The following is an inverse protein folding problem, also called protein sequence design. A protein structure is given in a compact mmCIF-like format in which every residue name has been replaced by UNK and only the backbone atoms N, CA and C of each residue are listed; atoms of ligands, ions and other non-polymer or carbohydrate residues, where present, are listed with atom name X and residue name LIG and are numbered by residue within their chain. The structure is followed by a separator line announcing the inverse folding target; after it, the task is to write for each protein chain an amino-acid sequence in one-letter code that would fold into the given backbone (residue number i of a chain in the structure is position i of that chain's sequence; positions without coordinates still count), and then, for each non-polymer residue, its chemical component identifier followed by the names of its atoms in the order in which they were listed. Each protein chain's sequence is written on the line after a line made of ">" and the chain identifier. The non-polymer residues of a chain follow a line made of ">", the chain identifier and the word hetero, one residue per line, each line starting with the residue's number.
data_IF_686135299798
#
_entry.id   IF_686135299798
#
_cell.length_a   1.000
_cell.length_b   1.000
_cell.length_c   1.000
_cell.angle_alpha   90.00
_cell.angle_beta   90.00
_cell.angle_gamma   90.00
#
_symmetry.space_group_name_H-M   'P 1'
#
loop_
_entity.id
_entity.type
_entity.pdbx_description
1 polymer ?
#
# COMPACT_ATOMS: atom_id res chain seq x y z
N UNK A 1 0.66 11.44 -0.91
CA UNK A 1 1.37 11.60 -1.74
C UNK A 1 2.41 10.72 -1.57
N UNK A 2 3.79 10.38 -0.92
CA UNK A 2 4.65 9.95 -1.34
C UNK A 2 4.31 8.22 -0.75
N UNK A 3 3.66 7.46 -0.13
CA UNK A 3 2.76 6.09 -0.37
C UNK A 3 1.91 5.81 -1.45
N UNK A 4 1.70 6.65 -1.79
CA UNK A 4 0.60 6.37 -3.48
C UNK A 4 2.12 6.08 -4.48
N UNK A 5 2.80 6.97 -4.65
CA UNK A 5 4.12 7.05 -5.54
C UNK A 5 4.75 5.45 -4.98
N UNK A 6 4.79 5.62 -4.07
CA UNK A 6 5.59 3.70 -4.00
C UNK A 6 4.71 2.84 -4.54
N UNK A 7 3.52 2.82 -4.19
CA UNK A 7 2.35 1.87 -4.51
C UNK A 7 2.53 1.61 -6.42
N UNK A 8 2.28 3.11 -6.78
CA UNK A 8 2.19 3.24 -8.39
C UNK A 8 3.56 2.48 -9.14
N UNK A 9 4.98 2.79 -8.30
CA UNK A 9 5.83 2.48 -8.77
C UNK A 9 6.16 0.79 -8.88
N UNK A 10 5.76 0.13 -7.20
CA UNK A 10 5.31 -1.31 -7.29
C UNK A 10 4.78 -1.53 -8.21
N UNK A 11 3.44 -1.22 -8.83
CA UNK A 11 2.89 -1.65 -9.83
C UNK A 11 2.93 -1.69 -10.96
N UNK A 12 3.76 -0.66 -11.37
CA UNK A 12 4.34 0.00 -12.61
C UNK A 12 5.41 0.03 -12.49
N UNK A 13 6.30 -0.64 -12.72
CA UNK A 13 8.23 -0.56 -12.07
C UNK A 13 8.67 0.75 -13.63
N UNK A 14 8.17 0.23 -15.21
CA UNK A 14 8.86 1.11 -16.19
C UNK A 14 7.93 2.20 -16.11
N UNK A 15 7.44 2.79 -15.27
CA UNK A 15 6.54 4.35 -14.96
C UNK A 15 7.20 5.37 -14.00
N UNK A 16 7.57 6.72 -14.88
CA UNK A 16 8.15 7.84 -13.95
C UNK A 16 7.34 7.87 -12.92
N UNK A 17 7.66 8.23 -11.84
CA UNK A 17 6.07 9.04 -10.72
C UNK A 17 7.04 10.13 -10.34
N UNK A 18 6.10 10.99 -10.90
CA UNK A 18 6.49 12.49 -10.19
C UNK A 18 5.32 12.81 -9.26
N UNK A 19 5.76 13.25 -7.67
CA UNK A 19 5.15 13.98 -6.67
C UNK A 19 5.17 15.75 -6.88
N UNK A 20 3.40 16.17 -7.27
CA UNK A 20 3.20 17.45 -7.21
C UNK A 20 3.13 18.14 -5.82
N UNK A 21 3.33 19.17 -5.31
CA UNK A 21 2.94 19.84 -3.87
C UNK A 21 1.77 20.38 -4.42
N UNK A 22 0.80 20.13 -4.07
CA UNK A 22 -1.01 20.34 -4.70
C UNK A 22 -1.55 21.27 -3.60
N UNK A 23 -0.61 21.60 -1.96
CA UNK A 23 -0.88 22.36 -1.28
C UNK A 23 -1.64 23.66 -1.54
N UNK A 24 -1.21 24.26 -2.81
CA UNK A 24 -1.74 26.12 -2.91
C UNK A 24 -2.53 25.61 -4.16
N UNK A 25 -2.87 24.74 -4.62
CA UNK A 25 -3.97 24.32 -6.12
C UNK A 25 -5.40 24.30 -5.95
N UNK A 26 -5.93 25.24 -5.92
CA UNK A 26 -7.55 24.77 -6.06
C UNK A 26 -8.05 23.40 -7.23
N UNK A 27 -8.90 23.05 -6.34
CA UNK A 27 -9.26 21.62 -7.34
C UNK A 27 -10.25 21.99 -8.32
N UNK A 28 -10.21 23.53 -9.21
CA UNK A 28 -11.28 24.00 -10.28
C UNK A 28 -10.33 24.52 -11.31
N UNK A 29 -8.43 24.43 -10.87
CA UNK A 29 -7.72 25.88 -11.83
C UNK A 29 -7.03 24.83 -12.46
N UNK A 30 -7.46 24.56 -13.98
CA UNK A 30 -6.95 23.85 -14.73
C UNK A 30 -5.93 24.34 -15.22
N UNK A 31 -5.65 25.89 -15.22
CA UNK A 31 -4.14 26.18 -15.61
C UNK A 31 -3.51 26.46 -14.64
N UNK A 32 -3.54 26.89 -13.45
CA UNK A 32 -2.38 26.40 -12.48
C UNK A 32 -1.74 24.93 -12.56
N UNK A 33 -3.05 24.07 -12.36
CA UNK A 33 -2.29 22.31 -12.58
C UNK A 33 -1.83 22.11 -13.64
N UNK A 34 -2.02 22.45 -14.97
CA UNK A 34 -1.32 22.53 -16.45
C UNK A 34 0.26 22.90 -16.37
N UNK A 35 0.63 24.16 -15.85
CA UNK A 35 1.60 24.90 -15.35
C UNK A 35 2.56 24.10 -14.12
N UNK A 36 1.69 23.88 -13.33
CA UNK A 36 2.34 23.35 -12.59
C UNK A 36 2.99 21.93 -12.82
N UNK A 37 2.18 21.25 -13.71
CA UNK A 37 2.70 19.88 -14.01
C UNK A 37 3.99 19.79 -15.34
N UNK A 38 3.68 20.98 -16.23
CA UNK A 38 4.59 21.40 -17.09
C UNK A 38 6.01 21.82 -16.26
N UNK A 39 6.02 22.56 -15.62
CA UNK A 39 7.06 22.86 -14.95
C UNK A 39 7.71 21.91 -14.14
N UNK A 40 6.97 21.16 -13.47
CA UNK A 40 7.87 19.60 -12.91
C UNK A 40 8.38 18.69 -14.26
N UNK A 41 7.49 18.30 -15.28
CA UNK A 41 7.70 17.80 -16.48
C UNK A 41 9.32 18.23 -17.32
N UNK A 42 9.07 19.63 -17.01
CA UNK A 42 9.96 20.16 -17.83
C UNK A 42 10.18 20.12 -19.61
N UNK A 43 8.94 19.24 -20.31
CA UNK A 43 8.29 19.24 -21.53
C UNK A 43 7.07 19.33 -21.28
N UNK A 44 6.34 19.08 -22.90
CA UNK A 44 5.10 18.73 -23.08
C UNK A 44 4.93 17.35 -23.88
N UNK A 45 4.05 16.97 -22.87
CA UNK A 45 3.72 15.55 -23.12
C UNK A 45 3.13 15.94 -24.54
N UNK A 46 3.10 14.31 -25.22
CA UNK A 46 2.16 14.25 -26.18
C UNK A 46 0.68 13.98 -26.10
N UNK A 47 -0.10 13.49 -24.86
CA UNK A 47 -1.31 13.33 -24.58
C UNK A 47 -1.08 13.22 -22.98
N UNK A 48 -2.63 13.42 -22.28
CA UNK A 48 -2.93 13.23 -21.12
C UNK A 48 -4.30 12.55 -20.91
N UNK A 49 -3.91 11.41 -20.35
CA UNK A 49 -5.17 10.48 -19.89
C UNK A 49 -6.03 10.88 -18.60
N UNK A 50 -7.32 11.02 -18.74
CA UNK A 50 -7.89 11.26 -17.59
C UNK A 50 -9.75 10.22 -17.70
N UNK A 51 -10.01 10.46 -16.84
CA UNK A 51 -11.66 9.69 -16.64
C UNK A 51 -12.73 10.98 -16.12
N UNK A 52 -12.01 12.24 -16.03
CA UNK A 52 -12.88 13.22 -15.51
C UNK A 52 -13.04 14.10 -16.66
N UNK A 53 -14.29 15.21 -16.56
CA UNK A 53 -14.11 16.50 -17.25
C UNK A 53 -13.54 17.47 -17.38
N UNK A 54 -12.85 17.78 -16.51
CA UNK A 54 -11.37 18.57 -16.21
C UNK A 54 -10.24 18.30 -17.50
N UNK A 55 -10.35 17.15 -18.02
CA UNK A 55 -9.29 16.59 -19.06
C UNK A 55 -9.04 17.41 -20.21
N UNK A 56 -10.17 18.01 -20.40
CA UNK A 56 -10.06 19.00 -21.91
C UNK A 56 -9.76 20.19 -21.19
N UNK A 57 -9.90 21.26 -20.97
CA UNK A 57 -9.47 22.25 -20.42
C UNK A 57 -7.53 21.94 -19.79
N UNK A 58 -7.34 21.36 -19.25
CA UNK A 58 -5.90 21.02 -18.64
C UNK A 58 -5.08 20.61 -19.55
N UNK A 59 -5.71 19.71 -21.03
CA UNK A 59 -4.82 19.66 -21.76
C UNK A 59 -4.77 20.75 -23.12
N UNK A 60 -6.24 21.47 -23.11
CA UNK A 60 -5.21 22.40 -23.76
C UNK A 60 -4.37 23.45 -23.41
N UNK A 61 -4.62 23.64 -21.57
CA UNK A 61 -3.44 24.70 -21.22
C UNK A 61 -1.74 23.80 -21.17
N UNK A 62 -1.93 22.60 -21.39
CA UNK A 62 -0.73 21.88 -21.11
C UNK A 62 0.07 21.85 -23.12
N UNK A 63 -1.42 22.33 -23.70
CA UNK A 63 -0.55 21.96 -25.39
C UNK A 63 -0.58 20.75 -25.87
N UNK A 64 -1.50 19.90 -25.46
CA UNK A 64 -1.43 18.00 -25.66
C UNK A 64 -2.59 17.64 -25.82
N UNK A 65 -2.79 16.24 -26.40
CA UNK A 65 -4.15 15.72 -26.59
C UNK A 65 -4.58 15.43 -25.68
N UNK A 66 -5.65 14.99 -25.02
CA UNK A 66 -6.60 14.59 -24.33
C UNK A 66 -6.92 13.45 -24.65
N UNK A 67 -6.86 12.47 -24.03
CA UNK A 67 -7.76 11.19 -24.47
C UNK A 67 -8.76 10.56 -22.62
N UNK A 68 -9.53 10.82 -23.37
CA UNK A 68 -10.82 10.60 -22.36
C UNK A 68 -10.92 9.23 -21.52
N UNK A 69 -10.81 8.60 -20.52
CA UNK A 69 -11.08 7.10 -20.12
C UNK A 69 -11.86 6.31 -19.85
N UNK A 70 -12.96 5.78 -19.65
CA UNK A 70 -13.97 4.97 -18.85
C UNK A 70 -14.76 6.01 -17.99
N UNK A 71 -14.75 7.69 -18.61
CA UNK A 71 -15.84 8.36 -18.10
C UNK A 71 -16.93 8.06 -17.22
N UNK A 72 -17.72 7.45 -17.76
CA UNK A 72 -18.90 6.25 -17.64
C UNK A 72 -19.05 5.08 -16.17
N UNK A 73 -17.50 4.72 -15.94
CA UNK A 73 -17.16 3.79 -15.33
C UNK A 73 -17.97 2.52 -15.91
N UNK A 74 -18.02 2.15 -16.77
CA UNK A 74 -18.88 0.96 -17.71
C UNK A 74 -17.22 -0.51 -17.17
N UNK A 75 -16.58 0.08 -17.55
CA UNK A 75 -15.11 -0.74 -17.63
C UNK A 75 -14.61 -1.29 -16.08
N UNK A 76 -14.26 -0.36 -15.48
CA UNK A 76 -14.04 -0.82 -14.13
C UNK A 76 -14.74 0.57 -13.26
N UNK A 77 -16.22 -0.18 -12.41
CA UNK A 77 -17.08 0.24 -12.18
C UNK A 77 -16.47 1.00 -10.69
N UNK A 78 -15.50 1.27 -10.46
CA UNK A 78 -14.76 1.74 -9.03
C UNK A 78 -14.27 3.46 -9.41
N UNK A 79 -14.49 4.54 -8.01
CA UNK A 79 -13.64 5.79 -8.24
C UNK A 79 -12.69 5.48 -6.97
N UNK A 80 -12.04 6.54 -6.79
CA UNK A 80 -11.25 6.84 -6.00
C UNK A 80 -11.98 7.12 -4.69
N UNK A 81 -12.60 7.91 -4.97
CA UNK A 81 -13.72 8.14 -3.54
C UNK A 81 -14.64 7.10 -3.01
N UNK A 82 -14.94 6.10 -4.03
CA UNK A 82 -15.59 4.68 -3.29
C UNK A 82 -14.35 3.91 -2.45
N UNK A 83 -13.72 4.09 -3.08
CA UNK A 83 -12.20 3.40 -2.39
C UNK A 83 -12.07 3.79 -0.69
N UNK A 84 -11.98 5.31 -0.77
CA UNK A 84 -11.68 5.85 0.12
C UNK A 84 -13.03 6.34 1.26
N UNK A 85 -13.84 5.85 0.90
CA UNK A 85 -14.94 5.81 1.43
C UNK A 85 -15.01 4.65 2.44
N UNK A 86 -15.19 3.27 1.60
CA UNK A 86 -14.89 2.09 2.28
C UNK A 86 -13.32 1.08 1.47
N UNK A 87 -12.55 0.93 1.97
CA UNK A 87 -11.54 0.30 1.20
C UNK A 87 -11.48 -1.16 1.38
N UNK A 88 -12.82 -1.93 2.63
CA UNK A 88 -12.66 -3.12 2.92
C UNK A 88 -13.78 -3.53 2.04
N UNK A 89 -14.19 -3.08 1.73
CA UNK A 89 -15.58 -3.23 0.88
C UNK A 89 -15.35 -3.33 -1.07
N UNK A 90 -14.31 -2.79 -1.22
CA UNK A 90 -13.93 -2.20 -3.01
C UNK A 90 -12.07 -3.48 -2.51
N UNK A 91 -12.08 -4.02 -1.35
CA UNK A 91 -10.47 -4.67 -1.52
C UNK A 91 -10.12 -5.34 -3.00
N UNK A 92 -11.41 -5.88 -3.78
CA UNK A 92 -11.29 -7.07 -4.60
C UNK A 92 -10.40 -5.85 -5.86
N UNK A 93 -11.06 -4.77 -5.93
CA UNK A 93 -10.17 -3.90 -6.91
C UNK A 93 -8.64 -2.99 -6.42
N UNK A 94 -8.24 -3.51 -5.24
CA UNK A 94 -7.07 -3.28 -4.90
C UNK A 94 -5.88 -4.31 -5.35
N UNK A 95 -5.07 -3.35 -5.95
CA UNK A 95 -3.33 -4.44 -5.60
C UNK A 95 -3.30 -4.57 -4.52
N UNK A 96 -2.71 -5.48 -4.73
CA UNK A 96 -2.01 -6.77 -3.32
C UNK A 96 -0.89 -5.33 -2.53
N UNK A 97 -0.15 -4.88 -2.96
CA UNK A 97 0.58 -3.96 -1.82
C UNK A 97 -0.31 -2.47 -1.62
N UNK A 98 -1.26 -2.50 -2.43
CA UNK A 98 -1.99 -1.60 -1.96
C UNK A 98 -3.48 -1.73 -0.80
N UNK A 99 -3.80 -3.44 -0.93
CA UNK A 99 -4.27 -4.02 0.12
C UNK A 99 -3.58 -4.15 1.57
N UNK A 100 -2.55 -4.54 1.45
CA UNK A 100 -1.81 -4.64 2.28
C UNK A 100 -1.44 -3.39 3.55
N UNK A 101 -1.90 -2.58 3.23
CA UNK A 101 -2.03 -0.67 3.90
C UNK A 101 -3.26 -1.15 4.63
N UNK A 102 -4.29 -1.57 3.96
CA UNK A 102 -5.50 -1.71 4.83
C UNK A 102 -5.59 -3.30 5.54
N UNK A 103 -4.76 -4.25 6.16
CA UNK A 103 -5.14 -5.56 6.23
C UNK A 103 -5.17 -4.99 7.80
N UNK A 104 -6.13 -5.56 8.26
CA UNK A 104 -6.75 -5.46 9.94
C UNK A 104 -5.41 -6.61 10.54
N UNK A 105 -4.68 -5.82 11.59
CA UNK A 105 -3.51 -7.07 12.10
C UNK A 105 -4.24 -7.31 13.61
N UNK A 106 -4.11 -8.78 14.11
CA UNK A 106 -4.99 -9.19 15.30
C UNK A 106 -3.54 -9.39 15.96
N UNK A 107 -3.16 -9.15 17.12
CA UNK A 107 -2.67 -9.87 17.85
C UNK A 107 -3.17 -10.83 18.99
N UNK A 108 -2.74 -11.79 19.29
CA UNK A 108 -3.13 -12.66 20.44
C UNK A 108 -1.91 -12.96 21.79
N UNK A 109 -2.60 -12.25 22.88
CA UNK A 109 -1.36 -12.10 23.56
C UNK A 109 -1.89 -12.99 25.20
N UNK A 110 -1.21 -13.81 25.72
CA UNK A 110 -0.96 -14.84 26.80
C UNK A 110 0.18 -14.68 27.72
N UNK A 111 0.03 -14.95 28.49
CA UNK A 111 1.42 -16.17 29.10
C UNK A 111 1.73 -17.53 27.89
N UNK A 112 2.97 -17.70 28.73
CA UNK A 112 3.43 -18.95 27.82
C UNK A 112 2.28 -20.30 28.07
N UNK A 113 2.57 -20.90 27.13
CA UNK A 113 1.83 -22.13 27.06
C UNK A 113 0.39 -22.31 27.36
N UNK A 114 -0.15 -21.14 26.83
CA UNK A 114 -1.58 -20.76 27.16
C UNK A 114 -2.77 -20.82 25.75
N UNK A 115 -1.99 -21.98 24.35
CA UNK A 115 -2.16 -21.61 23.38
C UNK A 115 -2.58 -20.24 22.66
N UNK A 116 -1.67 -19.61 22.46
CA UNK A 116 -1.93 -18.47 21.93
C UNK A 116 -1.37 -18.54 20.26
N UNK A 117 -0.78 -19.45 20.24
CA UNK A 117 -0.07 -19.84 18.13
C UNK A 117 -1.51 -20.67 18.27
N UNK A 118 -1.60 -21.58 18.61
CA UNK A 118 -3.15 -22.53 18.49
C UNK A 118 -4.03 -21.27 17.86
N UNK A 119 -4.44 -20.56 18.91
CA UNK A 119 -6.25 -20.16 18.91
C UNK A 119 -5.77 -18.99 17.16
N UNK A 120 -4.32 -18.51 17.52
CA UNK A 120 -4.16 -17.36 16.43
C UNK A 120 -4.20 -18.32 14.79
N UNK A 121 -3.89 -19.25 14.72
CA UNK A 121 -3.73 -20.18 13.78
C UNK A 121 -5.17 -20.58 13.43
N UNK A 122 -5.73 -21.15 14.22
CA UNK A 122 -7.22 -21.35 14.01
C UNK A 122 -8.68 -20.25 13.90
N UNK A 123 -7.85 -19.31 14.93
CA UNK A 123 -8.63 -17.85 14.08
C UNK A 123 -8.52 -17.77 12.26
N UNK A 124 -7.01 -18.11 11.95
CA UNK A 124 -6.85 -17.50 10.51
C UNK A 124 -7.38 -18.31 9.63
N UNK A 125 -7.57 -20.05 10.08
CA UNK A 125 -8.26 -20.97 9.29
C UNK A 125 -10.10 -20.68 9.26
N UNK A 126 -10.33 -20.41 10.27
CA UNK A 126 -11.78 -19.97 10.47
C UNK A 126 -12.06 -18.97 9.54
N UNK A 127 -11.32 -18.06 9.53
CA UNK A 127 -11.36 -16.53 8.64
C UNK A 127 -10.99 -16.72 7.74
N UNK A 128 -10.35 -17.56 6.80
CA UNK A 128 -9.30 -18.18 5.68
C UNK A 128 -8.33 -16.56 5.17
N UNK A 129 -8.02 -16.10 6.45
CA UNK A 129 -6.64 -15.10 6.07
C UNK A 129 -5.68 -15.72 6.34
N UNK A 130 -4.69 -14.62 6.93
CA UNK A 130 -3.21 -15.15 7.10
C UNK A 130 -2.92 -15.28 8.20
N UNK A 131 -2.12 -16.19 8.87
CA UNK A 131 -1.38 -16.86 10.01
C UNK A 131 0.03 -15.95 9.92
N UNK A 132 0.23 -14.76 10.40
CA UNK A 132 1.32 -14.36 10.62
C UNK A 132 2.24 -15.40 11.95
N UNK A 133 3.45 -16.24 12.24
CA UNK A 133 4.05 -17.08 13.09
C UNK A 133 5.17 -15.89 13.90
N UNK A 134 5.54 -16.38 15.07
CA UNK A 134 6.20 -15.57 15.91
C UNK A 134 7.84 -15.92 15.81
N UNK A 135 7.76 -14.64 15.16
CA UNK A 135 9.70 -14.18 14.63
C UNK A 135 10.16 -15.08 15.66
N UNK A 136 10.34 -14.49 16.97
CA UNK A 136 11.07 -14.52 18.31
C UNK A 136 11.28 -15.99 18.27
N UNK A 137 10.45 -17.25 18.65
CA UNK A 137 10.61 -17.99 18.28
C UNK A 137 11.71 -18.93 17.48
N UNK A 138 11.54 -18.70 16.23
CA UNK A 138 12.55 -18.87 15.41
C UNK A 138 14.21 -18.34 16.05
N UNK A 139 13.95 -16.73 15.83
CA UNK A 139 15.31 -16.58 16.06
C UNK A 139 15.56 -17.16 17.91
N UNK A 140 14.72 -17.15 18.70
CA UNK A 140 15.36 -17.96 19.99
C UNK A 140 15.40 -19.20 19.57
N UNK A 141 15.43 -20.43 18.87
CA UNK A 141 15.21 -21.79 18.09
C UNK A 141 16.63 -21.73 17.87
N UNK A 142 17.02 -21.13 17.12
CA UNK A 142 18.48 -20.35 16.13
C UNK A 142 19.41 -19.97 16.85
N UNK A 143 19.34 -19.37 17.90
CA UNK A 143 20.15 -18.97 19.28
C UNK A 143 20.42 -19.96 20.24
N UNK A 144 19.42 -20.87 20.53
CA UNK A 144 20.03 -21.82 21.74
C UNK A 144 20.28 -23.23 20.85
N UNK A 145 20.10 -23.36 19.71
CA UNK A 145 20.79 -24.34 19.10
C UNK A 145 22.21 -24.32 18.95
N UNK A 146 22.63 -23.46 19.19
CA UNK A 146 24.11 -24.01 19.26
C UNK A 146 24.67 -23.44 20.83
N UNK A 147 24.50 -22.49 21.68
CA UNK A 147 24.38 -22.63 22.97
C UNK A 147 23.14 -22.42 23.66
N UNK A 148 22.46 -23.31 24.45
CA UNK A 148 21.14 -23.53 25.44
C UNK A 148 21.33 -22.50 26.64
N UNK A 149 22.62 -21.91 27.02
CA UNK A 149 23.13 -20.93 28.04
C UNK A 149 22.81 -19.80 27.66
N UNK A 150 22.87 -19.39 26.10
CA UNK A 150 23.37 -18.35 25.78
C UNK A 150 22.45 -16.59 26.39
N UNK A 151 23.49 -16.17 26.67
CA UNK A 151 22.72 -14.80 27.12
C UNK A 151 21.57 -13.63 26.26
N UNK A 152 21.01 -13.51 27.01
CA UNK A 152 19.65 -12.29 26.09
C UNK A 152 20.26 -10.73 26.08
N UNK A 153 20.29 -10.30 25.03
CA UNK A 153 20.90 -8.99 25.03
C UNK A 153 19.95 -8.05 24.38
N UNK A 154 19.64 -6.94 24.88
CA UNK A 154 18.80 -5.75 24.48
C UNK A 154 18.51 -5.43 22.96
N UNK A 155 19.52 -5.29 22.19
CA UNK A 155 19.25 -5.54 20.97
C UNK A 155 18.40 -6.15 20.00
N UNK A 156 18.79 -7.52 20.70
CA UNK A 156 18.06 -8.69 20.20
C UNK A 156 16.49 -8.93 20.06
N UNK A 157 16.17 -8.30 21.04
CA UNK A 157 14.82 -7.77 21.04
C UNK A 157 14.26 -7.36 20.06
N UNK A 158 14.62 -6.07 19.91
CA UNK A 158 14.88 -4.72 18.84
C UNK A 158 14.70 -5.63 17.58
N UNK A 159 15.77 -6.57 17.39
CA UNK A 159 15.83 -7.44 16.24
C UNK A 159 14.88 -8.35 15.68
N UNK A 160 14.27 -8.70 17.11
CA UNK A 160 12.98 -9.50 16.88
C UNK A 160 11.96 -9.28 16.47
N UNK A 161 11.94 -7.84 16.97
CA UNK A 161 10.71 -6.35 16.48
C UNK A 161 10.47 -6.31 15.51
N UNK A 162 11.89 -5.92 14.76
CA UNK A 162 12.01 -5.49 13.72
C UNK A 162 11.51 -6.96 12.34
N UNK A 163 12.13 -7.59 12.74
CA UNK A 163 11.86 -8.97 11.64
C UNK A 163 10.35 -9.69 12.12
N UNK A 164 9.95 -9.43 13.08
CA UNK A 164 8.02 -9.53 13.02
C UNK A 164 7.56 -8.72 11.82
N UNK A 165 8.18 -7.70 12.28
CA UNK A 165 7.28 -6.22 11.24
C UNK A 165 7.63 -6.61 9.84
N UNK A 166 8.71 -7.09 9.27
CA UNK A 166 9.20 -7.33 7.99
C UNK A 166 7.75 -8.60 7.80
N UNK A 167 8.36 -9.24 8.35
CA UNK A 167 7.19 -10.55 8.13
C UNK A 167 5.67 -10.60 7.97
N UNK A 168 5.10 -9.64 8.70
CA UNK A 168 3.85 -9.49 8.69
C UNK A 168 3.60 -8.08 7.58
N UNK A 169 4.38 -7.42 7.51
CA UNK A 169 4.32 -6.44 6.41
C UNK A 169 4.38 -7.35 5.30
N UNK A 170 5.33 -8.18 4.74
CA UNK A 170 5.40 -9.29 3.45
C UNK A 170 4.31 -10.17 3.81
N UNK A 171 3.42 -10.77 4.50
CA UNK A 171 2.29 -11.17 4.51
C UNK A 171 1.33 -10.64 4.29
N UNK A 172 0.85 -9.16 5.03
CA UNK A 172 -0.22 -8.88 4.64
C UNK A 172 -0.73 -8.65 3.20
N UNK A 173 0.42 -8.73 2.18
CA UNK A 173 0.02 -8.72 0.84
C UNK A 173 -0.86 -9.91 -0.05
N UNK A 174 -0.60 -10.91 0.90
CA UNK A 174 -1.53 -12.13 0.74
C UNK A 174 -2.67 -12.33 1.82
N UNK A 175 -3.45 -11.75 2.37
CA UNK A 175 -4.06 -11.31 3.50
C UNK A 175 -5.35 -10.74 2.75
N UNK A 176 -6.31 -11.66 2.83
CA UNK A 176 -8.07 -11.15 2.66
C UNK A 176 -8.64 -10.11 3.07
#
# INVERSE_FOLDING_TARGET
>A
GVERAKWIQQIHPNVEVELLDDDRLGDDDSEAWAKSTLDVLGYVPDAVFTSESYGDPYASFMGCVHVLVDKERTLIPISATMVRSNPTKYIEFLEPCVRASFARRVCIVGAESTGTTTLANDLAKHYQTIWVPEYGRFYGEGKLFGDKNADWRSEEFVKIARGQCVLEDSLAESSN
#
